data_IF_859434727170
#
_entry.id   IF_859434727170
#
_cell.length_a   1.000
_cell.length_b   1.000
_cell.length_c   1.000
_cell.angle_alpha   90.00
_cell.angle_beta   90.00
_cell.angle_gamma   90.00
#
_symmetry.space_group_name_H-M   'P 1'
#
loop_
_entity.id
_entity.type
_entity.pdbx_description
1 polymer ?
#
# COMPACT_ATOMS: atom_id res chain seq x y z
N UNK A 1 -22.39 -48.05 -51.53
CA UNK A 1 -21.19 -47.86 -50.33
C UNK A 1 -20.25 -47.16 -50.91
N UNK A 2 -19.84 -45.75 -50.39
CA UNK A 2 -19.91 -45.31 -49.82
C UNK A 2 -19.40 -45.57 -48.50
N UNK A 3 -17.43 -45.81 -48.82
CA UNK A 3 -17.12 -44.31 -47.66
C UNK A 3 -15.78 -43.74 -47.96
N UNK A 4 -15.33 -43.04 -48.51
CA UNK A 4 -14.20 -42.48 -48.49
C UNK A 4 -13.54 -41.76 -47.49
N UNK A 5 -12.46 -42.81 -46.90
CA UNK A 5 -11.67 -42.17 -45.74
C UNK A 5 -11.05 -40.65 -46.16
N UNK A 6 -11.03 -40.22 -45.60
CA UNK A 6 -11.17 -38.64 -45.82
C UNK A 6 -9.62 -38.83 -44.65
N UNK A 7 -8.53 -38.57 -45.04
CA UNK A 7 -7.44 -38.11 -44.47
C UNK A 7 -7.49 -36.93 -43.86
N UNK A 8 -8.46 -36.62 -42.87
CA UNK A 8 -8.26 -35.06 -42.56
C UNK A 8 -6.87 -34.77 -41.87
N UNK A 9 -5.91 -34.22 -43.00
CA UNK A 9 -4.63 -33.66 -41.98
C UNK A 9 -5.17 -32.56 -40.79
N UNK A 10 -4.37 -32.90 -39.91
CA UNK A 10 -4.85 -31.66 -38.86
C UNK A 10 -4.23 -29.86 -39.14
N UNK A 11 -5.55 -29.70 -39.62
CA UNK A 11 -5.55 -28.01 -40.03
C UNK A 11 -4.74 -26.85 -38.88
N UNK A 12 -3.80 -26.50 -39.52
CA UNK A 12 -2.73 -25.44 -38.94
C UNK A 12 -3.90 -24.45 -38.16
N UNK A 13 -3.56 -24.14 -36.36
CA UNK A 13 -4.45 -23.46 -35.85
C UNK A 13 -4.34 -21.71 -36.51
N UNK A 14 -4.49 -21.11 -37.20
CA UNK A 14 -4.77 -19.72 -37.19
C UNK A 14 -3.85 -18.72 -36.17
N UNK A 15 -2.94 -18.08 -36.49
CA UNK A 15 -2.32 -17.36 -35.53
C UNK A 15 -3.47 -16.09 -34.59
N UNK A 16 -4.39 -15.85 -34.88
CA UNK A 16 -5.66 -15.63 -34.27
C UNK A 16 -5.98 -16.48 -33.07
N UNK A 17 -6.40 -17.38 -33.51
CA UNK A 17 -6.55 -18.28 -32.50
C UNK A 17 -5.59 -19.16 -31.55
N UNK A 18 -4.12 -19.10 -31.97
CA UNK A 18 -3.13 -19.30 -30.75
C UNK A 18 -2.77 -17.86 -29.88
N UNK A 19 -3.25 -16.74 -30.46
CA UNK A 19 -2.87 -15.44 -29.63
C UNK A 19 -4.11 -15.41 -28.46
N UNK A 20 -5.34 -15.97 -28.86
CA UNK A 20 -6.27 -15.62 -28.41
C UNK A 20 -6.66 -16.80 -27.28
N UNK A 21 -5.65 -18.18 -27.33
CA UNK A 21 -5.59 -19.06 -26.75
C UNK A 21 -4.71 -18.80 -25.25
N UNK A 22 -3.66 -18.11 -26.02
CA UNK A 22 -2.07 -17.18 -24.76
C UNK A 22 -2.84 -15.86 -24.07
N UNK A 23 -3.68 -15.18 -24.28
CA UNK A 23 -4.52 -14.22 -23.67
C UNK A 23 -5.05 -14.76 -22.63
N UNK A 24 -5.95 -16.00 -23.46
CA UNK A 24 -6.78 -16.75 -22.33
C UNK A 24 -6.57 -17.48 -21.39
N UNK A 25 -5.15 -18.11 -21.24
CA UNK A 25 -4.74 -19.13 -20.46
C UNK A 25 -3.41 -17.65 -19.45
N UNK A 26 -3.13 -16.62 -19.75
CA UNK A 26 -2.63 -15.00 -19.37
C UNK A 26 -3.66 -14.83 -18.16
N UNK A 27 -4.87 -14.59 -18.43
CA UNK A 27 -5.71 -13.49 -17.97
C UNK A 27 -6.43 -15.01 -16.66
N UNK A 28 -6.45 -16.40 -17.23
CA UNK A 28 -6.95 -17.38 -16.26
C UNK A 28 -5.75 -17.42 -15.09
N UNK A 29 -4.47 -17.57 -15.43
CA UNK A 29 -3.47 -17.00 -14.30
C UNK A 29 -3.40 -16.06 -13.07
N UNK A 30 -3.40 -14.99 -14.18
CA UNK A 30 -3.81 -13.46 -13.42
C UNK A 30 -5.06 -13.78 -12.02
N UNK A 31 -5.69 -14.12 -12.76
CA UNK A 31 -7.18 -14.47 -11.66
C UNK A 31 -7.20 -15.35 -10.60
N UNK A 32 -6.38 -16.57 -11.00
CA UNK A 32 -5.49 -17.75 -9.81
C UNK A 32 -4.87 -16.99 -8.76
N UNK A 33 -4.32 -16.11 -9.38
CA UNK A 33 -2.95 -15.12 -8.72
C UNK A 33 -3.57 -14.16 -7.93
N UNK A 34 -5.03 -13.84 -8.53
CA UNK A 34 -5.53 -12.65 -7.42
C UNK A 34 -6.32 -13.28 -6.26
N UNK A 35 -6.76 -14.46 -6.50
CA UNK A 35 -7.33 -15.34 -5.46
C UNK A 35 -6.54 -15.55 -4.68
N UNK A 36 -5.46 -16.16 -4.51
CA UNK A 36 -4.21 -16.55 -3.82
C UNK A 36 -3.66 -15.29 -3.22
N UNK A 37 -3.62 -14.38 -3.52
CA UNK A 37 -3.27 -13.06 -2.83
C UNK A 37 -4.34 -12.31 -1.83
N UNK A 38 -5.76 -12.35 -2.82
CA UNK A 38 -7.00 -12.21 -1.32
C UNK A 38 -6.96 -12.81 -0.01
N UNK A 39 -6.68 -14.02 -0.43
CA UNK A 39 -6.89 -15.08 0.45
C UNK A 39 -5.68 -14.33 1.84
N UNK A 40 -4.50 -14.54 1.30
CA UNK A 40 -3.38 -13.66 1.74
C UNK A 40 -3.50 -12.65 2.83
N UNK A 41 -4.01 -11.34 2.20
CA UNK A 41 -4.33 -10.10 2.70
C UNK A 41 -5.43 -10.19 3.41
N UNK A 42 -6.68 -11.39 3.10
CA UNK A 42 -7.28 -11.26 4.23
C UNK A 42 -6.68 -11.68 5.95
N UNK A 43 -6.08 -12.77 5.43
CA UNK A 43 -5.40 -13.43 6.64
C UNK A 43 -4.46 -12.74 7.40
N UNK A 44 -3.73 -11.44 6.54
CA UNK A 44 -2.94 -10.87 7.32
C UNK A 44 -4.13 -9.72 7.95
N UNK A 45 -5.11 -9.52 7.40
CA UNK A 45 -6.12 -8.46 8.13
C UNK A 45 -6.95 -8.81 9.42
N UNK A 46 -7.30 -10.70 9.48
CA UNK A 46 -7.47 -11.11 10.98
C UNK A 46 -6.82 -11.18 11.84
N UNK A 47 -5.43 -11.16 11.40
CA UNK A 47 -4.27 -11.52 12.23
C UNK A 47 -3.98 -10.31 13.15
N UNK A 48 -4.02 -9.02 12.25
CA UNK A 48 -3.46 -7.98 12.69
C UNK A 48 -4.16 -7.42 13.48
N UNK A 49 -5.74 -7.23 13.07
CA UNK A 49 -7.05 -7.33 14.33
C UNK A 49 -6.71 -8.06 15.36
N UNK A 50 -7.06 -9.32 15.55
CA UNK A 50 -6.75 -9.98 16.67
C UNK A 50 -5.14 -10.01 17.71
N UNK A 51 -4.53 -9.68 16.53
CA UNK A 51 -2.72 -9.07 17.55
C UNK A 51 -2.92 -7.77 18.59
N UNK A 52 -3.81 -7.43 17.74
CA UNK A 52 -3.76 -5.89 18.12
C UNK A 52 -4.22 -6.27 19.73
N UNK A 53 -5.40 -7.07 20.02
CA UNK A 53 -6.05 -6.73 21.86
C UNK A 53 -5.20 -7.88 22.35
N UNK A 54 -4.60 -8.96 21.74
CA UNK A 54 -3.76 -9.85 22.31
C UNK A 54 -2.58 -9.46 22.75
N UNK A 55 -1.54 -8.20 22.18
CA UNK A 55 -0.49 -7.70 22.25
C UNK A 55 -0.51 -6.88 23.20
N UNK A 56 -1.89 -5.82 23.03
CA UNK A 56 -2.09 -5.21 23.99
C UNK A 56 -2.19 -5.35 25.79
N UNK A 57 -2.98 -6.68 26.25
CA UNK A 57 -3.06 -7.46 26.74
C UNK A 57 -1.61 -8.25 27.71
N UNK A 58 -0.93 -8.90 26.41
CA UNK A 58 0.32 -9.05 27.02
C UNK A 58 1.14 -8.28 27.48
N UNK A 59 1.39 -6.88 27.10
CA UNK A 59 2.43 -6.20 27.06
C UNK A 59 1.94 -5.26 28.70
N UNK A 60 0.69 -5.13 29.05
CA UNK A 60 0.36 -4.68 30.03
C UNK A 60 0.75 -5.76 31.43
N UNK A 61 0.23 -6.64 30.85
CA UNK A 61 0.81 -8.18 31.65
C UNK A 61 2.06 -8.33 32.25
N UNK A 62 2.96 -8.41 31.35
CA UNK A 62 4.38 -8.74 31.41
C UNK A 62 5.24 -7.47 31.47
N UNK A 63 4.68 -6.07 30.88
CA UNK A 63 5.34 -4.97 31.04
C UNK A 63 6.48 -4.88 29.81
N UNK A 64 7.08 -3.89 30.43
CA UNK A 64 8.88 -3.85 28.86
C UNK A 64 7.95 -3.31 27.76
N UNK A 65 7.63 -2.05 27.55
CA UNK A 65 7.49 -2.17 26.36
C UNK A 65 8.52 -1.88 24.89
N UNK A 66 10.07 -1.55 25.34
CA UNK A 66 10.85 -1.46 24.96
C UNK A 66 11.29 -2.58 23.84
N UNK A 67 11.22 -3.79 25.03
CA UNK A 67 11.17 -5.06 24.65
C UNK A 67 10.02 -5.90 23.63
N UNK A 68 9.35 -5.60 23.88
CA UNK A 68 7.90 -5.94 22.71
C UNK A 68 8.08 -4.99 21.62
N UNK A 69 8.70 -4.00 21.83
CA UNK A 69 8.77 -3.09 20.15
C UNK A 69 9.88 -3.37 19.71
N UNK A 70 11.15 -4.32 20.43
CA UNK A 70 12.27 -4.62 19.74
C UNK A 70 12.00 -6.09 18.98
N UNK A 71 11.00 -6.72 19.99
CA UNK A 71 10.38 -8.14 19.45
C UNK A 71 9.56 -8.04 18.12
N UNK A 72 8.77 -7.37 18.04
CA UNK A 72 7.61 -7.10 16.74
C UNK A 72 8.69 -6.70 15.34
N UNK A 73 9.73 -5.31 15.72
CA UNK A 73 10.23 -4.96 14.89
C UNK A 73 11.08 -6.39 13.83
N UNK A 74 11.68 -7.00 14.74
CA UNK A 74 12.75 -8.53 14.74
C UNK A 74 11.60 -9.66 13.65
N UNK A 75 10.51 -9.76 14.17
CA UNK A 75 9.17 -10.53 13.55
C UNK A 75 9.08 -9.93 12.48
N UNK A 76 9.17 -8.84 12.32
CA UNK A 76 8.79 -7.83 10.96
C UNK A 76 9.97 -8.31 9.51
N UNK A 77 11.21 -8.24 10.35
CA UNK A 77 12.04 -7.95 9.49
C UNK A 77 12.07 -9.49 9.08
N UNK A 78 12.26 -10.58 9.62
CA UNK A 78 12.28 -12.09 9.49
C UNK A 78 10.85 -12.49 8.25
N UNK A 79 9.55 -11.87 8.83
CA UNK A 79 9.02 -12.19 7.45
C UNK A 79 8.89 -11.36 6.36
N UNK A 80 9.89 -10.21 6.50
CA UNK A 80 10.19 -9.59 5.04
C UNK A 80 10.65 -10.85 3.82
N UNK A 81 12.23 -11.23 4.30
CA UNK A 81 12.85 -12.35 4.03
C UNK A 81 11.68 -13.73 3.35
N UNK A 82 10.88 -14.32 3.86
CA UNK A 82 9.55 -15.30 3.46
C UNK A 82 8.99 -14.52 2.43
N UNK A 83 8.45 -13.28 2.06
CA UNK A 83 7.58 -12.76 1.52
C UNK A 83 8.03 -12.33 0.15
N UNK A 84 9.55 -11.81 0.10
CA UNK A 84 10.40 -12.00 -0.91
C UNK A 84 11.75 -12.96 -1.62
N UNK A 85 11.60 -13.85 -0.40
CA UNK A 85 12.30 -14.81 -0.98
C UNK A 85 12.06 -16.27 -1.51
N UNK A 86 10.78 -16.02 -1.62
CA UNK A 86 9.91 -17.23 -2.59
C UNK A 86 9.69 -17.85 -1.26
N UNK A 87 8.86 -18.98 -1.22
CA UNK A 87 8.49 -20.00 -0.06
C UNK A 87 9.40 -20.62 0.17
N UNK A 88 9.59 -20.82 1.63
CA UNK A 88 10.56 -21.36 2.49
C UNK A 88 10.04 -22.69 2.71
N UNK A 89 8.59 -22.81 3.33
CA UNK A 89 7.57 -24.24 3.47
C UNK A 89 7.80 -24.85 1.95
N UNK A 90 7.65 -24.72 0.89
CA UNK A 90 8.00 -25.19 -0.41
C UNK A 90 9.33 -26.56 -0.88
N UNK A 91 9.98 -25.48 -0.29
CA UNK A 91 11.91 -26.29 -0.02
C UNK A 91 12.14 -27.18 0.83
N UNK A 92 11.45 -27.29 2.01
CA UNK A 92 11.72 -27.74 3.53
C UNK A 92 10.56 -29.12 3.14
N UNK A 93 9.79 -28.96 2.26
CA UNK A 93 8.57 -29.97 2.19
C UNK A 93 8.61 -30.41 0.56
N UNK A 94 9.18 -30.27 0.10
CA UNK A 94 10.13 -30.79 -1.77
C UNK A 94 8.70 -30.39 -2.56
N UNK A 95 7.45 -29.91 -2.05
CA UNK A 95 6.17 -29.39 -2.63
C UNK A 95 6.41 -28.15 -3.06
N UNK A 96 5.57 -28.28 -4.20
CA UNK A 96 5.32 -26.98 -4.79
C UNK A 96 3.87 -26.51 -5.44
N UNK A 97 2.76 -27.14 -4.59
CA UNK A 97 1.57 -27.02 -4.47
C UNK A 97 1.14 -25.66 -4.32
N UNK A 98 0.23 -25.02 -5.27
CA UNK A 98 -0.33 -23.57 -4.75
C UNK A 98 -0.96 -23.39 -3.41
N UNK A 99 -1.42 -24.97 -3.01
CA UNK A 99 -2.10 -24.67 -1.67
C UNK A 99 -1.18 -24.72 -0.44
N UNK A 100 0.44 -25.41 -0.66
CA UNK A 100 1.54 -25.21 0.29
C UNK A 100 2.10 -23.81 -0.04
N UNK A 101 1.89 -23.03 -0.71
CA UNK A 101 2.75 -21.81 -1.22
C UNK A 101 1.16 -20.49 -0.62
N UNK A 102 0.25 -21.13 -0.95
CA UNK A 102 -0.61 -19.79 -0.36
C UNK A 102 -0.78 -20.18 1.17
N UNK A 103 -0.26 -21.29 1.94
CA UNK A 103 -0.25 -21.87 3.48
C UNK A 103 1.15 -20.92 3.99
N UNK A 104 2.08 -20.95 3.33
CA UNK A 104 3.47 -20.70 3.73
C UNK A 104 3.46 -18.62 3.41
N UNK A 105 2.55 -18.03 2.53
CA UNK A 105 2.41 -16.66 2.59
C UNK A 105 1.47 -16.49 3.30
N UNK A 106 0.40 -17.02 4.02
CA UNK A 106 -0.42 -16.71 5.06
C UNK A 106 0.16 -16.61 6.43
N UNK A 107 1.42 -17.56 6.52
CA UNK A 107 1.78 -17.93 7.86
C UNK A 107 3.03 -16.33 8.17
N UNK A 108 3.54 -16.48 6.75
CA UNK A 108 4.26 -15.13 6.77
C UNK A 108 3.86 -14.06 7.00
N UNK A 109 2.74 -13.46 6.74
CA UNK A 109 1.60 -12.42 6.39
C UNK A 109 0.91 -12.64 8.37
N UNK A 110 0.85 -13.64 8.74
CA UNK A 110 0.53 -13.78 10.07
C UNK A 110 1.39 -12.97 10.95
N UNK A 111 2.99 -13.35 10.92
CA UNK A 111 3.89 -13.58 11.39
C UNK A 111 4.57 -11.61 11.21
N UNK A 112 4.21 -11.17 9.81
CA UNK A 112 4.32 -9.66 9.86
C UNK A 112 3.37 -9.47 10.70
N UNK A 113 1.85 -9.21 10.10
CA UNK A 113 1.07 -8.63 11.01
C UNK A 113 0.85 -8.59 12.71
N UNK A 114 1.55 -10.18 12.99
CA UNK A 114 1.80 -10.30 14.65
C UNK A 114 3.02 -8.93 15.03
N UNK A 115 3.86 -9.06 14.44
CA UNK A 115 5.23 -8.19 14.75
C UNK A 115 4.92 -6.75 14.30
N UNK A 116 3.85 -6.52 13.64
CA UNK A 116 3.56 -5.08 13.24
C UNK A 116 2.87 -4.23 14.22
N UNK A 117 1.37 -5.69 14.87
CA UNK A 117 0.72 -4.99 15.64
C UNK A 117 1.60 -4.85 17.28
N UNK A 118 2.65 -5.87 17.36
CA UNK A 118 3.54 -5.46 18.86
C UNK A 118 4.33 -4.47 18.29
N UNK A 119 4.70 -4.00 17.59
CA UNK A 119 5.65 -2.70 17.65
C UNK A 119 4.64 -1.18 17.33
N UNK A 120 3.51 -1.64 17.20
CA UNK A 120 2.80 -0.66 17.14
C UNK A 120 2.32 -0.05 18.35
N UNK A 121 1.64 -0.95 19.01
CA UNK A 121 0.95 -0.89 20.26
C UNK A 121 1.72 -0.67 21.45
N UNK A 122 3.05 -1.50 21.37
CA UNK A 122 4.07 -1.05 22.23
C UNK A 122 4.74 0.35 22.23
N UNK A 123 4.68 0.91 20.90
CA UNK A 123 5.28 2.23 20.73
C UNK A 123 4.19 3.12 21.86
N UNK A 124 2.84 3.33 21.30
CA UNK A 124 1.70 4.14 21.30
C UNK A 124 1.78 4.36 22.52
N UNK A 125 1.62 3.00 23.64
CA UNK A 125 1.70 3.47 24.77
C UNK A 125 3.13 3.77 25.80
N UNK A 126 3.92 3.66 25.02
CA UNK A 126 5.30 4.38 25.33
C UNK A 126 5.31 5.94 25.48
N UNK A 127 4.13 6.77 24.86
CA UNK A 127 4.07 8.13 24.84
C UNK A 127 4.45 8.62 26.00
N UNK A 128 2.98 7.53 26.77
CA UNK A 128 2.47 8.28 28.10
C UNK A 128 3.44 8.41 29.20
N UNK A 129 4.39 7.36 29.13
CA UNK A 129 5.01 6.56 30.16
C UNK A 129 6.51 7.89 29.72
N UNK A 130 6.80 8.38 28.36
CA UNK A 130 7.58 9.71 28.34
C UNK A 130 7.36 11.16 29.04
N UNK A 131 6.22 10.92 29.17
CA UNK A 131 6.16 12.74 29.58
C UNK A 131 4.65 12.35 30.47
N UNK A 132 4.39 13.19 31.30
CA UNK A 132 3.09 13.54 31.89
C UNK A 132 2.68 14.30 31.54
N UNK A 133 2.96 15.56 30.75
CA UNK A 133 2.42 16.99 30.06
C UNK A 133 1.70 16.42 29.37
N UNK A 134 0.02 16.54 29.10
CA UNK A 134 -0.36 16.43 27.67
C UNK A 134 -0.37 17.42 26.49
N UNK A 135 0.06 18.26 26.97
CA UNK A 135 0.93 19.17 25.88
C UNK A 135 2.20 18.32 24.82
N UNK A 136 2.93 18.32 25.62
CA UNK A 136 4.20 17.07 25.39
C UNK A 136 3.81 15.99 24.68
N UNK A 137 2.58 15.73 24.84
CA UNK A 137 2.01 14.19 24.32
C UNK A 137 1.73 14.40 23.10
N UNK A 138 0.69 15.05 23.43
CA UNK A 138 0.08 15.56 21.65
C UNK A 138 1.59 15.88 20.41
N UNK A 139 2.43 16.57 21.19
CA UNK A 139 3.56 17.02 20.41
C UNK A 139 4.54 16.14 19.91
N UNK A 140 4.50 14.96 21.31
CA UNK A 140 4.67 13.37 20.47
C UNK A 140 4.31 12.88 18.92
N UNK A 141 3.11 12.64 19.55
CA UNK A 141 1.66 12.30 18.39
C UNK A 141 2.06 13.12 17.00
N UNK A 142 2.43 14.35 17.70
CA UNK A 142 2.12 14.63 16.13
C UNK A 142 3.44 14.49 15.35
N UNK A 143 4.02 14.56 16.07
CA UNK A 143 5.69 14.43 15.65
C UNK A 143 5.99 12.80 14.60
N UNK A 144 5.52 11.64 15.73
CA UNK A 144 5.32 10.81 15.09
C UNK A 144 4.51 10.50 13.60
N UNK A 145 3.40 11.30 13.44
CA UNK A 145 2.38 11.31 12.47
C UNK A 145 3.40 11.99 11.27
N UNK A 146 4.09 13.20 11.75
CA UNK A 146 4.91 13.57 10.64
C UNK A 146 5.78 12.41 10.16
N UNK A 147 6.32 12.54 10.98
CA UNK A 147 7.54 11.31 10.28
C UNK A 147 6.89 10.28 9.44
N UNK A 148 5.94 9.72 10.02
CA UNK A 148 5.20 8.26 9.10
C UNK A 148 4.44 9.15 7.60
N UNK A 149 4.02 10.58 7.74
CA UNK A 149 3.44 10.59 6.42
C UNK A 149 5.29 10.65 5.45
N UNK A 150 6.26 11.89 6.01
CA UNK A 150 7.38 11.57 5.50
C UNK A 150 8.19 10.61 5.00
N UNK A 151 8.13 9.12 6.35
CA UNK A 151 8.28 8.40 5.65
C UNK A 151 8.25 7.64 3.80
N UNK A 152 6.40 7.65 3.90
CA UNK A 152 5.87 7.09 3.47
C UNK A 152 6.03 7.72 2.41
N UNK A 153 6.25 9.22 1.87
CA UNK A 153 7.00 9.77 0.96
C UNK A 153 7.95 9.15 -0.09
N UNK A 154 8.84 9.43 0.86
CA UNK A 154 10.43 8.84 0.66
C UNK A 154 10.28 7.01 -0.13
N UNK A 155 9.37 5.97 1.20
CA UNK A 155 9.47 5.06 0.01
C UNK A 155 8.41 4.65 -1.33
N UNK A 156 7.53 5.59 -1.65
CA UNK A 156 7.06 6.17 -2.61
C UNK A 156 8.04 6.37 -3.57
N UNK A 157 8.48 7.12 -3.40
CA UNK A 157 9.80 7.91 -4.48
C UNK A 157 11.13 6.70 -4.73
N UNK A 158 11.48 6.34 -3.68
CA UNK A 158 12.70 5.14 -4.08
C UNK A 158 12.00 4.29 -4.55
N UNK A 159 10.74 3.75 -4.53
CA UNK A 159 9.94 2.45 -5.09
C UNK A 159 10.09 2.84 -6.65
N UNK A 160 9.09 4.06 -6.81
CA UNK A 160 9.41 5.05 -8.40
C UNK A 160 10.78 5.10 -8.81
N UNK A 161 11.64 5.42 -8.21
CA UNK A 161 13.10 5.31 -8.95
C UNK A 161 13.62 4.29 -9.04
N UNK A 162 13.58 2.91 -8.04
CA UNK A 162 14.15 1.48 -8.12
C UNK A 162 13.35 0.81 -9.51
N UNK A 163 12.23 0.80 -9.70
CA UNK A 163 11.48 0.44 -11.09
C UNK A 163 12.23 1.06 -12.03
N UNK A 164 12.01 2.60 -12.26
CA UNK A 164 12.72 3.22 -13.47
C UNK A 164 14.41 2.65 -13.73
N UNK A 165 15.39 2.89 -12.63
CA UNK A 165 16.18 1.96 -12.60
C UNK A 165 16.74 0.83 -13.34
N UNK A 166 16.02 0.20 -12.52
CA UNK A 166 15.82 -1.55 -13.25
C UNK A 166 15.63 -1.60 -14.85
N UNK A 167 13.93 -0.76 -14.82
CA UNK A 167 13.68 -1.32 -16.42
C UNK A 167 14.99 -0.44 -17.36
N UNK A 168 15.50 0.63 -17.08
CA UNK A 168 16.55 1.17 -17.55
C UNK A 168 17.62 0.14 -17.94
N UNK A 169 18.01 -0.39 -17.17
CA UNK A 169 18.90 -1.27 -16.81
C UNK A 169 19.26 -2.72 -17.91
N UNK A 170 17.54 -3.01 -17.61
CA UNK A 170 17.35 -4.97 -18.02
C UNK A 170 16.58 -4.26 -19.56
N UNK A 171 16.51 -3.03 -20.06
CA UNK A 171 15.97 -2.85 -21.31
C UNK A 171 16.93 -2.33 -22.27
N UNK A 172 18.00 -1.54 -21.80
CA UNK A 172 18.94 -0.64 -22.73
C UNK A 172 20.34 -1.36 -22.50
N UNK A 173 20.42 -2.28 -23.86
CA UNK A 173 22.29 -2.90 -23.78
C UNK A 173 22.77 -1.55 -24.49
N UNK A 174 23.99 -1.29 -23.54
CA UNK A 174 24.63 -0.04 -24.19
C UNK A 174 25.00 -0.48 -25.47
N UNK A 175 24.98 0.31 -27.21
CA UNK A 175 25.63 0.43 -28.14
C UNK A 175 27.30 0.17 -27.99
N UNK A 176 27.80 -0.92 -28.14
CA UNK A 176 29.09 -0.26 -28.61
C UNK A 176 29.52 0.61 -30.03
N UNK A 177 29.92 1.48 -29.22
CA UNK A 177 30.39 2.50 -30.56
C UNK A 177 31.17 2.05 -31.56
N UNK A 178 31.44 1.71 -32.41
CA UNK A 178 32.21 1.54 -33.79
C UNK A 178 32.04 2.72 -34.24
N UNK A 179 33.53 3.29 -34.37
CA UNK A 179 33.86 4.65 -34.70
C UNK A 179 33.92 4.50 -35.96
N UNK A 180 32.89 4.87 -36.89
CA UNK A 180 33.33 5.98 -38.21
C UNK A 180 33.42 6.26 -38.61
N UNK A 181 34.76 6.74 -38.91
CA UNK A 181 35.61 8.15 -39.65
C UNK A 181 34.84 8.15 -40.96
N UNK A 182 33.57 9.20 -41.07
CA UNK A 182 33.92 10.19 -42.16
C UNK A 182 32.29 10.68 -42.78
N UNK A 183 32.39 11.71 -42.64
CA UNK A 183 31.50 12.48 -43.44
C UNK A 183 29.70 12.24 -43.54
N UNK A 184 29.15 13.33 -43.22
CA UNK A 184 27.84 14.01 -43.11
C UNK A 184 26.78 13.64 -42.08
N UNK A 185 26.45 14.38 -40.70
CA UNK A 185 25.24 14.05 -40.06
C UNK A 185 23.88 13.97 -40.54
N UNK A 186 24.04 12.72 -40.95
CA UNK A 186 22.38 12.92 -41.81
C UNK A 186 21.52 12.86 -40.66
N UNK A 187 19.97 13.51 -40.90
CA UNK A 187 19.02 13.70 -40.15
C UNK A 187 18.49 12.44 -40.02
N UNK A 188 18.34 11.71 -39.19
CA UNK A 188 17.51 10.36 -38.78
C UNK A 188 15.88 10.57 -39.47
N UNK A 189 15.77 10.27 -40.60
CA UNK A 189 14.30 9.89 -40.78
C UNK A 189 13.60 9.30 -40.05
N UNK A 190 12.18 10.10 -40.19
CA UNK A 190 11.09 9.09 -38.51
C UNK A 190 10.97 8.09 -38.98
N UNK A 191 10.79 6.71 -39.68
CA UNK A 191 10.24 5.79 -40.24
C UNK A 191 11.77 4.84 -40.07
N UNK A 192 13.09 5.36 -39.72
CA UNK A 192 13.97 4.83 -39.15
C UNK A 192 13.64 4.70 -38.12
N UNK A 193 13.22 5.41 -37.16
CA UNK A 193 13.13 5.35 -35.72
C UNK A 193 12.50 4.11 -35.41
N UNK A 194 10.79 3.99 -35.65
CA UNK A 194 9.46 3.35 -35.70
C UNK A 194 10.13 2.02 -36.40
N UNK A 195 11.06 1.40 -36.94
CA UNK A 195 11.96 0.23 -36.97
C UNK A 195 12.80 -0.30 -36.01
N UNK A 196 13.20 0.61 -34.95
CA UNK A 196 13.90 0.24 -33.92
C UNK A 196 13.11 -0.18 -32.85
N UNK A 197 13.92 -1.69 -32.00
CA UNK A 197 13.24 -2.18 -30.78
C UNK A 197 13.53 -1.26 -30.16
N UNK A 198 14.86 -0.53 -29.64
CA UNK A 198 15.30 0.59 -29.16
C UNK A 198 14.53 1.62 -28.74
N UNK A 199 13.42 2.19 -29.63
CA UNK A 199 12.71 3.05 -29.72
C UNK A 199 11.21 2.60 -29.03
N UNK A 200 10.60 1.77 -28.91
CA UNK A 200 9.73 1.33 -28.34
C UNK A 200 10.08 0.66 -27.05
N UNK A 201 10.94 0.35 -26.37
CA UNK A 201 11.19 0.27 -25.44
C UNK A 201 11.74 1.45 -24.76
N UNK A 202 12.29 3.30 -25.10
CA UNK A 202 12.15 4.01 -24.32
C UNK A 202 10.74 4.88 -24.35
N UNK A 203 10.01 4.43 -25.40
CA UNK A 203 8.56 4.81 -25.30
C UNK A 203 7.84 4.45 -24.39
N UNK A 204 8.48 2.79 -24.13
CA UNK A 204 7.02 2.30 -23.22
C UNK A 204 7.46 2.74 -21.60
N UNK A 205 9.14 3.10 -21.08
CA UNK A 205 9.56 3.94 -20.22
C UNK A 205 9.00 5.10 -19.61
N UNK A 206 8.90 5.79 -20.72
CA UNK A 206 8.86 7.24 -20.76
C UNK A 206 6.78 7.13 -20.42
N UNK A 207 6.30 6.03 -20.77
CA UNK A 207 4.57 6.16 -20.81
C UNK A 207 4.61 5.96 -19.45
N UNK A 208 5.28 4.25 -18.45
CA UNK A 208 5.30 3.99 -17.74
C UNK A 208 5.30 5.40 -16.73
N UNK A 209 6.77 5.60 -16.45
CA UNK A 209 7.05 7.21 -15.98
C UNK A 209 5.93 8.24 -16.18
N UNK A 210 5.25 8.76 -17.09
CA UNK A 210 4.77 9.55 -17.08
C UNK A 210 3.20 9.42 -16.12
N UNK A 211 2.56 8.21 -16.42
CA UNK A 211 1.94 7.31 -15.88
C UNK A 211 1.54 7.85 -14.75
N UNK A 212 2.99 6.72 -13.98
CA UNK A 212 2.90 6.70 -12.53
C UNK A 212 3.24 8.16 -11.88
N UNK A 213 4.13 9.57 -12.70
CA UNK A 213 4.31 10.66 -11.75
C UNK A 213 2.83 11.58 -11.93
N UNK A 214 2.18 10.96 -12.44
CA UNK A 214 0.24 11.55 -12.99
C UNK A 214 -0.08 11.12 -11.81
N UNK A 215 -0.32 9.64 -12.02
CA UNK A 215 -0.94 9.01 -10.48
C UNK A 215 -0.39 9.40 -8.92
N UNK A 216 0.66 9.66 -8.64
CA UNK A 216 1.16 10.04 -7.38
C UNK A 216 1.19 11.58 -6.79
N UNK A 217 0.94 12.01 -8.37
CA UNK A 217 1.19 13.97 -7.77
C UNK A 217 -0.30 14.07 -6.67
N UNK A 218 -1.01 13.32 -6.52
CA UNK A 218 -2.77 14.35 -5.70
C UNK A 218 -1.92 13.34 -4.20
N UNK A 219 -1.71 12.07 -4.08
CA UNK A 219 -1.25 11.84 -3.12
C UNK A 219 -0.19 12.09 -2.11
N UNK A 220 0.58 12.68 -3.58
CA UNK A 220 2.04 13.46 -2.81
C UNK A 220 1.91 15.04 -1.72
N UNK A 221 1.24 15.46 -2.75
CA UNK A 221 0.29 16.55 -1.99
C UNK A 221 -0.33 16.49 -1.14
N UNK A 222 -0.77 15.75 -0.71
CA UNK A 222 -1.73 15.29 0.49
C UNK A 222 -1.09 15.31 2.05
N UNK A 223 0.62 14.22 1.25
CA UNK A 223 1.12 13.69 2.04
C UNK A 223 1.89 14.47 2.71
N UNK A 224 2.25 15.78 1.72
CA UNK A 224 3.03 16.66 2.10
C UNK A 224 2.85 17.72 2.98
N UNK A 225 1.08 18.26 2.82
CA UNK A 225 0.37 18.95 3.24
C UNK A 225 -0.37 18.88 4.75
N UNK A 226 -0.07 17.37 5.31
CA UNK A 226 -0.76 16.84 6.32
C UNK A 226 0.97 16.43 6.93
N UNK A 227 2.07 16.23 6.35
CA UNK A 227 3.69 16.57 6.99
C UNK A 227 3.90 17.72 7.88
N UNK A 228 3.28 19.08 6.63
CA UNK A 228 3.68 20.37 7.08
C UNK A 228 2.66 21.21 8.82
N UNK A 229 1.27 20.15 7.90
CA UNK A 229 -0.08 20.66 9.23
C UNK A 229 0.49 19.93 10.40
N UNK A 230 1.01 18.76 10.64
CA UNK A 230 1.41 18.10 11.61
C UNK A 230 2.63 18.86 12.01
N UNK A 231 3.51 18.90 11.49
CA UNK A 231 4.67 20.19 12.27
C UNK A 231 4.03 21.33 12.80
N UNK A 232 2.83 22.11 12.43
CA UNK A 232 2.72 23.22 12.81
C UNK A 232 1.87 22.88 14.16
N UNK A 233 1.21 22.06 14.39
CA UNK A 233 0.08 21.19 15.04
C UNK A 233 0.85 20.88 16.96
N UNK A 234 2.05 21.22 16.55
CA UNK A 234 3.31 20.71 17.75
C UNK A 234 3.78 22.02 18.66
N UNK A 235 3.04 23.48 17.79
CA UNK A 235 3.57 24.73 18.64
C UNK A 235 2.59 24.52 19.06
N UNK A 236 1.25 23.85 19.18
CA UNK A 236 -0.38 24.61 19.63
C UNK A 236 -0.10 23.90 20.94
N UNK A 237 -0.85 24.99 22.00
CA UNK A 237 -1.23 24.70 23.47
C UNK A 237 -2.55 23.74 22.99
N UNK A 238 -2.52 22.71 23.96
CA UNK A 238 -3.55 21.74 24.21
C UNK A 238 -4.15 21.37 25.11
N UNK A 239 -5.89 20.94 24.95
CA UNK A 239 -6.63 21.01 25.89
C UNK A 239 -7.32 19.93 25.67
N UNK A 240 -8.19 19.14 26.41
CA UNK A 240 -9.60 18.26 25.70
C UNK A 240 -10.43 18.78 24.78
N UNK A 241 -10.82 20.23 25.28
CA UNK A 241 -11.72 20.93 24.76
C UNK A 241 -11.13 21.17 22.74
N UNK A 242 -10.11 21.73 22.94
CA UNK A 242 -9.26 22.05 21.94
C UNK A 242 -8.90 21.29 20.78
N UNK A 243 -8.63 19.36 21.30
CA UNK A 243 -8.75 18.07 20.67
C UNK A 243 -10.30 17.92 20.12
N UNK A 244 -11.04 18.10 20.82
CA UNK A 244 -12.05 17.78 20.37
C UNK A 244 -12.62 18.85 19.35
N UNK A 245 -12.47 19.98 19.45
CA UNK A 245 -12.87 21.27 18.42
C UNK A 245 -12.07 20.92 17.09
N UNK A 246 -10.83 20.61 16.79
CA UNK A 246 -9.63 20.69 15.62
C UNK A 246 -10.16 19.32 15.08
N UNK A 247 -10.51 18.34 16.13
CA UNK A 247 -11.25 16.83 15.25
C UNK A 247 -12.09 17.10 14.45
N UNK A 248 -13.77 18.00 15.07
CA UNK A 248 -14.46 18.04 14.28
C UNK A 248 -14.54 19.51 13.51
N UNK A 249 -13.17 20.14 13.54
CA UNK A 249 -13.03 20.87 12.22
C UNK A 249 -12.40 19.81 11.20
N UNK A 250 -11.36 19.25 11.52
CA UNK A 250 -11.08 18.32 10.40
C UNK A 250 -11.87 17.65 10.14
N UNK A 251 -12.80 16.73 10.84
CA UNK A 251 -13.74 16.17 10.16
C UNK A 251 -14.94 17.08 8.80
N UNK A 252 -15.45 18.09 9.32
CA UNK A 252 -16.32 19.02 8.68
C UNK A 252 -15.04 19.24 7.28
N UNK A 253 -13.99 19.41 7.70
CA UNK A 253 -12.84 19.90 6.33
C UNK A 253 -13.23 19.10 4.93
N UNK A 254 -13.23 17.49 5.90
CA UNK A 254 -12.85 16.48 5.07
C UNK A 254 -14.40 16.11 4.74
N UNK A 255 -15.60 16.40 4.84
CA UNK A 255 -16.56 16.18 4.57
C UNK A 255 -16.97 17.62 3.02
N UNK A 256 -16.38 18.71 3.43
CA UNK A 256 -16.61 19.34 2.52
C UNK A 256 -16.08 19.74 1.50
N UNK A 257 -14.79 19.28 1.45
CA UNK A 257 -13.89 18.49 0.19
C UNK A 257 -14.27 17.00 -0.16
N UNK A 258 -15.05 16.19 0.65
CA UNK A 258 -15.05 14.99 -0.16
C UNK A 258 -16.78 15.55 -1.10
N UNK A 259 -17.48 16.24 -0.60
CA UNK A 259 -18.50 17.08 -1.21
C UNK A 259 -18.49 17.92 -2.67
N UNK A 260 -17.27 18.66 -2.38
CA UNK A 260 -16.65 19.61 -3.30
C UNK A 260 -15.87 18.55 -4.16
N UNK A 261 -15.46 17.43 -3.88
CA UNK A 261 -14.98 16.60 -5.53
C UNK A 261 -15.83 15.91 -6.24
N UNK A 262 -17.24 15.55 -5.24
CA UNK A 262 -18.48 14.97 -6.26
C UNK A 262 -19.07 16.02 -7.40
N UNK A 263 -19.14 17.11 -6.40
CA UNK A 263 -19.79 18.45 -7.97
C UNK A 263 -18.64 18.60 -8.57
N UNK A 264 -17.39 18.56 -8.28
CA UNK A 264 -16.27 19.38 -9.34
C UNK A 264 -16.44 18.55 -10.52
N UNK A 265 -16.53 19.40 -11.71
CA UNK A 265 -16.66 19.01 -13.27
C UNK A 265 -14.91 18.90 -13.86
N UNK A 266 -15.03 17.82 -14.39
CA UNK A 266 -13.82 17.14 -14.89
C UNK A 266 -12.48 18.43 -15.89
N UNK A 267 -13.32 19.52 -16.17
CA UNK A 267 -12.62 20.48 -16.66
C UNK A 267 -11.67 21.28 -15.79
N UNK A 268 -12.18 21.10 -14.40
CA UNK A 268 -11.21 21.98 -13.44
C UNK A 268 -10.37 21.52 -12.66
N UNK A 269 -9.30 20.61 -12.97
CA UNK A 269 -8.07 20.13 -12.68
C UNK A 269 -6.99 20.82 -11.75
N UNK A 270 -7.15 22.01 -12.02
CA UNK A 270 -6.34 22.95 -10.87
C UNK A 270 -7.27 22.88 -9.54
N UNK A 271 -7.90 22.84 -9.30
CA UNK A 271 -8.84 22.46 -8.15
C UNK A 271 -8.89 21.20 -7.33
N UNK A 272 -8.50 20.41 -7.79
CA UNK A 272 -8.19 19.08 -7.40
C UNK A 272 -6.98 19.58 -6.44
N UNK A 273 -6.07 20.13 -7.42
CA UNK A 273 -4.52 20.25 -6.51
C UNK A 273 -5.00 21.21 -5.07
N UNK A 274 -5.78 22.10 -5.04
CA UNK A 274 -6.15 22.76 -3.89
C UNK A 274 -7.14 22.00 -2.96
N UNK A 275 -8.14 21.02 -3.29
CA UNK A 275 -8.62 19.96 -2.82
C UNK A 275 -7.63 18.95 -1.40
N UNK A 276 -6.30 18.91 -2.91
CA UNK A 276 -5.71 17.62 -2.14
C UNK A 276 -4.61 18.33 -0.90
N UNK A 277 -4.53 19.90 -0.81
CA UNK A 277 -3.71 20.47 0.43
C UNK A 277 -4.85 19.87 1.57
N UNK A 278 -5.92 20.77 1.48
CA UNK A 278 -7.29 20.82 2.46
C UNK A 278 -7.49 19.42 2.91
N UNK A 279 -6.96 18.16 1.97
CA UNK A 279 -7.48 16.98 2.57
C UNK A 279 -6.06 16.54 3.25
N UNK A 280 -5.49 17.42 3.30
CA UNK A 280 -4.02 16.58 3.81
C UNK A 280 -4.24 17.57 5.19
N UNK A 281 -4.31 18.66 5.50
CA UNK A 281 -4.80 19.50 6.33
C UNK A 281 -5.74 18.55 7.27
N UNK A 282 -6.99 18.51 6.70
CA UNK A 282 -8.05 17.66 7.36
C UNK A 282 -7.62 16.39 7.87
N UNK A 283 -6.61 15.41 7.19
CA UNK A 283 -6.22 14.36 7.89
C UNK A 283 -5.09 14.28 9.20
N UNK A 284 -4.23 15.44 8.76
CA UNK A 284 -3.37 16.19 10.06
C UNK A 284 -4.47 16.50 11.06
N UNK A 285 -5.44 17.38 10.86
CA UNK A 285 -6.15 17.53 12.32
C UNK A 285 -6.59 16.29 12.93
N UNK A 286 -7.34 15.24 11.98
CA UNK A 286 -8.61 14.31 12.79
C UNK A 286 -7.28 13.23 13.44
N UNK A 287 -5.51 12.84 12.13
CA UNK A 287 -5.05 11.94 13.30
C UNK A 287 -4.36 12.41 14.42
N UNK A 288 -3.92 13.44 14.47
CA UNK A 288 -3.16 14.00 15.33
C UNK A 288 -4.43 14.42 16.92
N UNK A 289 -5.27 15.17 16.60
CA UNK A 289 -6.68 15.29 17.29
C UNK A 289 -6.87 13.64 18.10
N UNK A 290 -7.29 12.61 16.77
CA UNK A 290 -7.43 11.48 17.50
C UNK A 290 -6.64 10.56 18.50
N UNK A 291 -5.24 10.85 18.29
CA UNK A 291 -4.36 9.90 18.70
C UNK A 291 -3.89 10.88 19.73
N UNK A 292 -4.14 12.05 20.03
CA UNK A 292 -4.18 12.95 21.42
C UNK A 292 -5.27 12.78 22.23
N UNK A 293 -6.47 12.49 21.89
CA UNK A 293 -7.39 12.36 22.67
C UNK A 293 -7.51 10.74 23.22
N UNK A 294 -7.23 9.72 22.73
CA UNK A 294 -6.49 8.43 22.91
C UNK A 294 -5.79 8.53 24.23
N UNK A 295 -4.52 9.48 23.98
CA UNK A 295 -3.52 9.65 24.82
C UNK A 295 -4.34 10.10 26.37
N UNK A 296 -4.89 11.27 25.94
CA UNK A 296 -5.69 11.50 27.23
C UNK A 296 -6.70 10.91 27.86
N UNK A 297 -7.27 10.04 27.04
CA UNK A 297 -7.76 8.78 28.18
C UNK A 297 -7.23 8.05 29.22
N UNK A 298 -5.65 7.62 28.39
CA UNK A 298 -4.74 6.85 29.02
C UNK A 298 -4.37 7.57 30.60
N UNK A 299 -3.75 9.08 29.95
CA UNK A 299 -3.42 9.74 30.97
C UNK A 299 -2.10 9.52 31.59
N UNK A 300 -1.94 9.79 32.76
CA UNK A 300 -0.68 9.04 33.76
C UNK A 300 -0.69 7.65 33.71
N UNK A 301 -1.55 7.01 33.79
CA UNK A 301 -1.91 5.44 34.12
C UNK A 301 -1.57 4.79 32.99
N UNK A 302 -0.08 4.01 33.42
CA UNK A 302 0.43 3.01 32.33
C UNK A 302 -0.20 1.72 32.58
N UNK A 303 -0.75 1.22 33.83
CA UNK A 303 -1.28 0.34 33.73
C UNK A 303 -2.56 -0.45 33.23
N UNK A 304 -2.35 -0.74 31.82
CA UNK A 304 -4.11 -0.91 30.76
C UNK A 304 -3.52 -0.04 29.95
N UNK A 305 -2.48 0.91 29.81
CA UNK A 305 -2.43 1.72 28.52
C UNK A 305 -2.35 0.82 27.32
N UNK A 306 -1.40 -0.55 27.27
CA UNK A 306 -1.25 -0.78 25.99
C UNK A 306 -2.55 -1.59 25.68
N UNK A 307 -3.70 -2.49 26.01
CA UNK A 307 -4.70 -2.82 26.26
C UNK A 307 -5.74 -1.95 25.63
N UNK A 308 -6.15 -0.59 26.18
CA UNK A 308 -6.77 0.58 25.53
C UNK A 308 -6.16 0.53 23.99
N UNK A 309 -4.99 0.61 23.64
CA UNK A 309 -4.48 1.26 22.59
C UNK A 309 -4.80 -0.03 21.65
N UNK A 310 -4.53 -1.22 22.02
CA UNK A 310 -4.79 -2.41 21.01
C UNK A 310 -6.15 -2.66 21.34
N UNK A 311 -6.64 -2.27 22.10
CA UNK A 311 -8.59 -2.46 21.59
C UNK A 311 -9.50 -1.61 20.80
N UNK A 312 -9.11 -0.02 20.77
CA UNK A 312 -9.07 0.94 20.29
C UNK A 312 -8.78 0.38 18.62
N UNK A 313 -7.46 -0.29 18.29
CA UNK A 313 -6.83 -0.97 17.24
C UNK A 313 -7.43 -2.03 16.76
N UNK A 314 -8.10 -2.67 17.13
CA UNK A 314 -8.79 -4.01 17.05
C UNK A 314 -10.02 -3.11 16.17
N UNK A 315 -11.13 -2.42 16.99
CA UNK A 315 -11.86 -1.60 16.38
C UNK A 315 -12.01 -1.25 15.18
N UNK A 316 -11.10 -0.46 14.84
CA UNK A 316 -10.20 0.55 14.04
C UNK A 316 -10.26 -0.63 12.66
N UNK A 317 -9.56 -1.53 12.75
CA UNK A 317 -9.13 -2.96 11.71
C UNK A 317 -10.15 -4.12 11.14
N UNK A 318 -11.64 -3.77 12.50
CA UNK A 318 -12.88 -4.15 11.99
C UNK A 318 -13.41 -3.27 11.16
N UNK A 319 -14.37 -2.22 11.88
CA UNK A 319 -14.48 -0.99 10.95
C UNK A 319 -14.03 -0.94 9.91
N UNK A 320 -12.64 -0.73 9.07
CA UNK A 320 -12.43 -0.74 7.85
C UNK A 320 -12.92 -1.62 7.07
N UNK A 321 -12.36 -3.28 7.60
CA UNK A 321 -12.80 -4.66 6.88
C UNK A 321 -14.20 -4.95 7.03
N UNK A 322 -15.05 -4.37 7.31
CA UNK A 322 -16.89 -3.95 7.36
C UNK A 322 -17.20 -2.94 6.53
N UNK A 323 -16.13 -1.59 6.25
CA UNK A 323 -16.36 -0.71 5.39
C UNK A 323 -16.00 -1.11 4.51
N UNK A 324 -15.02 -1.51 3.94
CA UNK A 324 -14.39 -2.25 2.70
C UNK A 324 -15.03 -2.96 1.93
N UNK A 325 -15.80 -3.87 2.64
CA UNK A 325 -16.59 -5.02 2.28
C UNK A 325 -18.18 -4.55 1.85
N UNK A 326 -18.67 -3.18 2.36
CA UNK A 326 -19.66 -2.70 1.56
C UNK A 326 -18.90 -1.91 0.68
N UNK A 327 -17.96 -1.23 0.52
CA UNK A 327 -17.78 -0.94 -0.77
C UNK A 327 -17.22 -1.21 -1.73
N UNK A 328 -16.71 -2.68 -1.30
CA UNK A 328 -16.27 -3.78 -2.57
C UNK A 328 -17.81 -4.21 -3.13
N UNK A 329 -18.65 -4.68 -2.26
CA UNK A 329 -19.90 -5.01 -2.51
C UNK A 329 -20.90 -4.38 -3.70
N UNK A 330 -20.50 -3.42 -3.27
CA UNK A 330 -21.43 -1.72 -4.38
C UNK A 330 -20.95 -1.75 -5.45
N UNK A 331 -19.15 -1.75 -6.02
CA UNK A 331 -18.62 -1.49 -6.91
C UNK A 331 -18.60 -2.94 -7.60
N UNK A 332 -18.73 -3.74 -7.25
CA UNK A 332 -19.06 -5.67 -7.70
C UNK A 332 -20.96 -5.53 -8.55
N UNK A 333 -21.39 -4.94 -7.77
CA UNK A 333 -23.19 -4.98 -8.46
C UNK A 333 -22.96 -3.98 -9.73
N UNK A 334 -21.88 -2.86 -10.29
CA UNK A 334 -22.13 -2.09 -11.26
C UNK A 334 -21.17 -2.38 -12.20
N UNK A 335 -20.28 -4.05 -11.81
CA UNK A 335 -19.21 -4.14 -12.83
C UNK A 335 -19.48 -5.60 -13.19
N UNK A 336 -19.76 -6.21 -14.85
CA UNK A 336 -19.32 -7.15 -15.03
C UNK A 336 -19.02 -8.17 -14.18
N UNK A 337 -19.71 -9.24 -13.71
CA UNK A 337 -18.63 -10.43 -12.87
C UNK A 337 -17.78 -11.24 -13.56
N UNK A 338 -16.51 -11.05 -13.22
CA UNK A 338 -15.23 -11.86 -13.35
C UNK A 338 -15.83 -13.15 -12.84
N UNK A 339 -15.40 -13.97 -13.68
CA UNK A 339 -16.32 -15.50 -13.46
C UNK A 339 -15.14 -15.99 -11.18
N UNK A 340 -16.75 -16.99 -10.59
CA UNK A 340 -15.98 -16.71 -9.77
C UNK A 340 -15.02 -17.72 -9.54
N UNK A 341 -14.33 -18.31 -8.42
CA UNK A 341 -12.54 -18.78 -8.25
C UNK A 341 -13.72 -20.04 -8.08
N UNK A 342 -13.68 -20.86 -9.22
CA UNK A 342 -13.97 -22.71 -8.66
C UNK A 342 -12.71 -23.14 -8.45
N UNK A 343 -12.90 -23.75 -7.62
CA UNK A 343 -12.37 -24.27 -6.32
C UNK A 343 -11.63 -25.69 -6.93
#
# INVERSE_FOLDING_TARGET
>A
MVNEMVDDEPKSLGRCSVFTYGVGHMLNDITSSCCNAATVTLTGQFADAFMTIIAGELIDRFGHFKIWHVMGCLLVALSFTSLFGGCLPCKILGSDSPVVQTAGYCISAVIFCSGWSCTQISHMSMVNGVTLNPESRVACVSCRNAFTMYQLMVYISIFIGAVFVIIFQLGTKEPSLKQESNGKRATASWTYWLKKVLYYQVLSIYVLTRAVTNVSQIPAIIYLSSFVASVLLQELKWSGERLKAFFSAGGLLCLFCGTAIIFLPINMHAFMYVLSILIGIANALMMVTAIGMESELVDEDLDGSAFVYGSLGFIDKVLCGVFLYFLESYESKHLVPLSPCTS
#
